data_IF_787928534835
#
_entry.id   IF_787928534835
#
_cell.length_a   1.000
_cell.length_b   1.000
_cell.length_c   1.000
_cell.angle_alpha   90.00
_cell.angle_beta   90.00
_cell.angle_gamma   90.00
#
_symmetry.space_group_name_H-M   'P 1'
#
loop_
_entity.id
_entity.type
_entity.pdbx_description
1 polymer ?
#
# COMPACT_ATOMS: atom_id res chain seq x y z
N UNK A 1 -0.08 26.24 20.72
CA UNK A 1 -0.63 24.77 21.16
C UNK A 1 -0.11 23.73 19.77
N UNK A 2 0.14 23.94 18.66
CA UNK A 2 0.25 23.00 17.52
C UNK A 2 1.62 22.47 17.64
N UNK A 3 2.48 22.47 18.70
CA UNK A 3 3.79 21.87 18.75
C UNK A 3 3.67 20.98 19.79
N UNK A 4 2.47 21.08 20.28
CA UNK A 4 2.31 20.37 21.32
C UNK A 4 1.28 18.81 20.85
N UNK A 5 0.36 19.08 20.49
CA UNK A 5 -0.12 18.23 18.94
C UNK A 5 0.88 17.21 18.69
N UNK A 6 1.61 17.74 18.10
CA UNK A 6 2.46 17.09 16.92
C UNK A 6 3.40 15.89 17.32
N UNK A 7 3.82 16.57 18.77
CA UNK A 7 4.88 15.27 19.36
C UNK A 7 3.68 13.99 20.04
N UNK A 8 2.74 13.99 20.27
CA UNK A 8 1.63 13.15 20.69
C UNK A 8 1.71 12.23 19.38
N UNK A 9 2.11 11.96 18.21
CA UNK A 9 1.58 11.33 17.26
C UNK A 9 3.04 10.80 16.88
N UNK A 10 4.22 11.46 17.42
CA UNK A 10 5.58 10.73 17.50
C UNK A 10 5.82 10.07 18.44
N UNK A 11 5.92 8.87 17.88
CA UNK A 11 6.49 7.73 18.90
C UNK A 11 8.14 7.79 18.51
N UNK A 12 8.78 7.02 19.34
CA UNK A 12 9.77 6.87 19.40
C UNK A 12 10.55 6.07 18.39
N UNK A 13 9.40 4.76 17.07
CA UNK A 13 9.45 4.45 16.02
C UNK A 13 9.76 5.48 14.89
N UNK A 14 9.73 6.96 15.45
CA UNK A 14 9.20 7.99 13.96
C UNK A 14 7.87 7.92 13.44
N UNK A 15 7.11 6.77 13.86
CA UNK A 15 6.08 7.05 13.48
C UNK A 15 5.11 8.10 13.33
N UNK A 16 3.98 8.59 12.22
CA UNK A 16 3.03 9.34 12.28
C UNK A 16 1.85 9.26 12.08
N UNK A 17 0.78 9.47 12.60
CA UNK A 17 -0.49 9.36 12.29
C UNK A 17 -0.69 7.67 12.12
N UNK A 18 0.05 7.03 12.61
CA UNK A 18 0.03 5.58 12.32
C UNK A 18 0.85 4.85 10.83
N UNK A 19 1.70 5.99 10.78
CA UNK A 19 2.56 5.60 9.40
C UNK A 19 4.05 5.58 9.91
N UNK A 20 4.42 4.76 9.37
CA UNK A 20 5.84 4.90 9.60
C UNK A 20 6.54 5.44 8.18
N UNK A 21 7.99 6.38 8.34
CA UNK A 21 8.23 6.81 6.64
C UNK A 21 9.37 6.38 6.14
N UNK A 22 8.91 6.34 4.74
CA UNK A 22 9.71 5.69 3.76
C UNK A 22 10.68 6.72 3.15
N UNK A 23 11.43 6.17 2.57
CA UNK A 23 12.79 6.68 1.30
C UNK A 23 11.56 6.52 0.27
N UNK A 24 12.19 7.32 -0.75
CA UNK A 24 11.21 7.55 -2.09
C UNK A 24 12.47 6.55 -3.27
N UNK A 25 11.74 5.81 -3.98
CA UNK A 25 12.60 4.75 -4.66
C UNK A 25 13.47 5.53 -6.14
N UNK A 26 14.53 5.05 -5.69
CA UNK A 26 15.58 5.71 -7.39
C UNK A 26 14.58 5.49 -8.50
N UNK A 27 14.67 6.19 -9.39
CA UNK A 27 14.17 6.11 -10.58
C UNK A 27 14.91 5.11 -11.25
N UNK A 28 15.88 4.69 -11.73
CA UNK A 28 16.58 3.27 -11.93
C UNK A 28 16.14 1.92 -11.65
N UNK A 29 15.70 1.91 -10.16
CA UNK A 29 14.74 0.38 -10.04
C UNK A 29 13.46 0.15 -10.44
N UNK A 30 13.07 1.30 -10.49
CA UNK A 30 11.05 1.17 -11.13
C UNK A 30 11.80 0.24 -12.66
N UNK A 31 10.29 -0.36 -12.78
CA UNK A 31 9.91 -0.70 -14.17
C UNK A 31 8.78 -0.68 -14.62
N UNK A 32 8.32 -0.60 -15.46
CA UNK A 32 6.84 -0.43 -16.14
C UNK A 32 6.64 -1.47 -16.39
N UNK A 33 5.33 -2.29 -15.78
CA UNK A 33 4.80 -3.76 -15.91
C UNK A 33 3.34 -3.36 -16.91
N UNK A 34 2.91 -2.27 -16.92
CA UNK A 34 1.91 -2.00 -18.09
C UNK A 34 1.81 -0.49 -17.92
N UNK A 35 0.75 -0.26 -19.21
CA UNK A 35 0.63 1.96 -18.89
C UNK A 35 0.42 2.01 -17.47
N UNK A 36 0.79 3.45 -17.10
CA UNK A 36 0.72 3.70 -15.92
C UNK A 36 1.12 3.03 -14.61
N UNK A 37 1.49 1.74 -14.61
CA UNK A 37 1.48 1.27 -13.48
C UNK A 37 3.51 0.44 -13.54
N UNK A 38 4.19 1.47 -12.70
CA UNK A 38 5.39 1.16 -12.24
C UNK A 38 5.88 0.74 -11.01
N UNK A 39 6.09 -0.15 -11.23
CA UNK A 39 7.06 -0.87 -9.45
C UNK A 39 8.31 -1.24 -9.83
N UNK A 40 8.90 -1.61 -8.07
CA UNK A 40 10.42 -1.79 -7.90
C UNK A 40 10.62 -2.96 -8.74
N UNK A 41 12.03 -2.67 -9.54
CA UNK A 41 12.02 -4.30 -10.07
C UNK A 41 12.47 -5.82 -9.71
N UNK A 42 12.81 -5.09 -8.67
CA UNK A 42 12.87 -6.65 -7.43
C UNK A 42 11.23 -8.00 -7.45
N UNK A 43 10.20 -7.00 -7.31
CA UNK A 43 8.82 -7.41 -7.07
C UNK A 43 8.45 -7.78 -8.82
N UNK A 44 8.83 -6.92 -9.62
CA UNK A 44 8.02 -7.23 -10.81
C UNK A 44 7.35 -8.84 -11.47
N UNK A 45 8.59 -9.94 -11.36
CA UNK A 45 8.61 -10.59 -11.88
C UNK A 45 7.26 -11.44 -10.85
N UNK A 46 7.97 -11.59 -9.81
CA UNK A 46 6.78 -12.58 -8.86
C UNK A 46 5.17 -11.77 -8.76
N UNK A 47 4.95 -10.66 -9.16
CA UNK A 47 3.66 -10.01 -9.25
C UNK A 47 3.30 -10.09 -10.48
N UNK A 48 4.02 -10.46 -11.59
CA UNK A 48 3.35 -11.08 -13.02
C UNK A 48 3.21 -12.41 -13.02
N UNK A 49 3.82 -13.24 -12.22
CA UNK A 49 3.48 -14.74 -12.45
C UNK A 49 2.22 -14.80 -11.36
N UNK A 50 2.33 -13.65 -10.22
CA UNK A 50 1.10 -14.04 -9.52
C UNK A 50 -0.46 -13.89 -10.52
N UNK A 51 -0.22 -12.90 -10.87
CA UNK A 51 -1.79 -12.56 -12.35
C UNK A 51 -1.50 -13.52 -13.16
N UNK A 52 -0.73 -14.38 -13.62
CA UNK A 52 -0.78 -15.26 -14.45
C UNK A 52 -1.20 -16.64 -13.69
N UNK A 53 -0.72 -16.96 -12.76
CA UNK A 53 -1.25 -18.01 -12.01
C UNK A 53 -2.62 -17.82 -11.66
N UNK A 54 -3.27 -16.67 -11.19
CA UNK A 54 -4.49 -16.34 -11.05
C UNK A 54 -5.39 -16.59 -12.00
N UNK A 55 -5.08 -15.94 -13.32
CA UNK A 55 -5.59 -16.34 -14.80
C UNK A 55 -5.60 -18.17 -14.91
N UNK A 56 -5.12 -18.78 -14.63
CA UNK A 56 -5.15 -19.78 -14.60
C UNK A 56 -6.38 -20.70 -13.57
N UNK A 57 -6.58 -20.32 -12.62
CA UNK A 57 -7.79 -20.52 -11.91
C UNK A 57 -8.89 -19.50 -11.77
N UNK A 58 -9.24 -19.07 -13.46
CA UNK A 58 -10.24 -17.89 -13.61
C UNK A 58 -9.96 -16.56 -13.01
N UNK A 59 -9.25 -16.24 -12.54
CA UNK A 59 -9.19 -15.00 -11.81
C UNK A 59 -8.50 -14.05 -12.57
N UNK A 60 -9.40 -12.68 -12.58
CA UNK A 60 -8.59 -11.92 -13.17
C UNK A 60 -7.98 -10.46 -12.25
N UNK A 61 -7.25 -10.43 -12.07
CA UNK A 61 -6.26 -9.81 -11.15
C UNK A 61 -6.19 -7.95 -11.99
N UNK A 62 -6.98 -6.95 -11.59
CA UNK A 62 -6.33 -5.72 -12.03
C UNK A 62 -5.37 -4.98 -11.61
N UNK A 63 -4.28 -4.07 -11.88
CA UNK A 63 -3.50 -3.26 -11.28
C UNK A 63 -3.78 -1.87 -11.38
N UNK A 64 -4.09 -1.40 -10.03
CA UNK A 64 -5.15 -0.14 -9.65
C UNK A 64 -3.72 0.97 -9.60
N UNK A 65 -2.93 0.86 -9.04
CA UNK A 65 -2.16 1.61 -8.55
C UNK A 65 -0.43 1.20 -7.93
N UNK A 66 0.82 1.82 -8.62
CA UNK A 66 1.82 0.91 -8.40
C UNK A 66 2.92 2.10 -7.69
N UNK A 67 4.03 2.44 -8.17
CA UNK A 67 4.29 3.51 -7.14
C UNK A 67 4.31 5.25 -7.34
N UNK A 68 4.28 5.51 -6.70
CA UNK A 68 3.35 7.32 -6.55
C UNK A 68 4.91 8.22 -6.22
N UNK A 69 5.22 8.97 -6.59
CA UNK A 69 6.06 9.74 -6.31
C UNK A 69 5.57 10.46 -4.36
N UNK A 70 6.61 10.88 -3.87
CA UNK A 70 5.69 11.88 -2.79
C UNK A 70 5.21 12.93 -2.78
N UNK A 71 5.91 13.68 -4.56
CA UNK A 71 5.25 15.00 -4.70
C UNK A 71 3.49 14.54 -4.49
N UNK A 72 3.13 13.38 -5.69
CA UNK A 72 2.24 12.98 -6.28
C UNK A 72 1.46 12.83 -4.67
N UNK A 73 1.87 12.17 -3.58
CA UNK A 73 0.90 11.66 -2.69
C UNK A 73 0.64 12.59 -1.54
N UNK A 74 1.41 13.70 -1.78
CA UNK A 74 1.51 15.36 -1.08
C UNK A 74 -0.16 15.71 -1.43
N UNK A 75 -0.30 15.92 -3.45
CA UNK A 75 -0.98 16.03 -3.97
C UNK A 75 -3.06 15.78 -3.37
N UNK A 76 -2.72 14.25 -3.82
CA UNK A 76 -3.36 13.25 -3.00
C UNK A 76 -3.88 13.40 -1.55
N UNK A 77 -3.09 13.64 -0.78
CA UNK A 77 -3.67 13.93 0.92
C UNK A 77 -3.98 14.81 1.03
N UNK A 78 -3.24 16.47 0.39
CA UNK A 78 -3.94 17.34 0.81
C UNK A 78 -5.10 17.79 -0.07
N UNK A 79 -5.64 17.38 -1.30
CA UNK A 79 -6.32 17.71 -2.27
C UNK A 79 -8.01 16.70 -0.98
N UNK A 80 -8.09 16.03 -1.04
CA UNK A 80 -8.92 14.96 -0.40
C UNK A 80 -9.38 16.02 0.96
N UNK A 81 -8.34 16.33 1.83
CA UNK A 81 -8.46 16.48 3.10
C UNK A 81 -8.76 18.73 2.75
N UNK A 82 -8.63 18.92 1.78
CA UNK A 82 -9.55 20.33 1.68
C UNK A 82 -10.65 19.85 0.74
N UNK A 83 -11.07 18.61 0.11
CA UNK A 83 -12.64 18.82 0.04
C UNK A 83 -13.31 18.24 0.88
N UNK A 84 -12.98 17.76 1.78
CA UNK A 84 -13.79 17.07 3.06
C UNK A 84 -13.93 17.81 4.17
N UNK A 85 -12.93 19.01 4.50
CA UNK A 85 -12.57 19.48 5.26
C UNK A 85 -12.12 18.48 6.85
N UNK A 86 -10.83 17.95 6.02
CA UNK A 86 -10.67 16.92 7.53
C UNK A 86 -9.34 17.37 7.81
N UNK A 87 -9.37 17.49 9.53
CA UNK A 87 -7.92 17.48 9.84
C UNK A 87 -7.05 16.72 9.65
N UNK A 88 -5.61 16.69 9.90
CA UNK A 88 -4.90 15.89 9.14
C UNK A 88 -4.70 13.85 9.95
N UNK A 89 -5.19 14.18 11.18
CA UNK A 89 -5.63 12.96 11.85
C UNK A 89 -6.10 11.90 11.26
N UNK A 90 -7.46 12.72 10.78
CA UNK A 90 -9.04 12.20 10.01
C UNK A 90 -8.21 11.26 8.52
N UNK A 91 -7.73 12.18 7.92
CA UNK A 91 -6.98 12.07 6.07
C UNK A 91 -5.62 11.05 6.46
N UNK A 92 -5.04 11.08 7.60
CA UNK A 92 -3.93 9.89 7.76
C UNK A 92 -5.10 8.49 7.83
N UNK A 93 -6.19 8.36 8.35
CA UNK A 93 -6.50 7.10 8.52
C UNK A 93 -6.82 6.15 6.61
N UNK A 94 -7.21 7.24 5.88
CA UNK A 94 -7.46 6.30 4.51
C UNK A 94 -6.94 6.88 3.51
N UNK A 95 -5.59 7.85 3.89
CA UNK A 95 -4.36 7.91 2.84
C UNK A 95 -2.64 8.28 3.93
N UNK A 96 -1.63 7.92 3.22
CA UNK A 96 -0.52 8.00 4.41
C UNK A 96 -0.40 9.61 3.79
N UNK A 97 0.23 10.67 5.48
CA UNK A 97 1.13 11.27 4.45
C UNK A 97 2.14 11.79 3.52
N UNK A 98 2.31 12.66 2.79
CA UNK A 98 3.57 12.48 2.07
C UNK A 98 4.91 12.08 2.72
N UNK A 99 5.84 11.26 2.63
CA UNK A 99 6.63 10.49 2.97
C UNK A 99 6.57 9.29 3.74
N UNK A 100 5.54 9.15 3.79
CA UNK A 100 4.88 7.69 5.02
C UNK A 100 3.83 6.62 3.95
N UNK A 101 3.31 6.87 2.97
CA UNK A 101 3.25 5.59 1.91
C UNK A 101 3.93 4.53 1.35
N UNK A 102 3.69 3.28 1.79
CA UNK A 102 4.31 2.66 0.89
C UNK A 102 4.74 2.81 -0.49
N UNK A 103 3.38 3.14 -1.34
CA UNK A 103 3.63 3.36 -2.17
C UNK A 103 5.31 3.77 -3.41
N UNK A 104 5.44 5.28 -2.55
CA UNK A 104 6.83 5.61 -2.71
C UNK A 104 7.65 4.86 -2.60
N UNK A 105 8.05 3.72 -1.97
CA UNK A 105 8.71 2.85 -1.94
C UNK A 105 9.04 2.00 -3.42
N UNK A 106 7.92 1.62 -4.21
CA UNK A 106 8.09 1.03 -5.44
C UNK A 106 7.39 -0.26 -5.11
N UNK A 107 6.99 -0.89 -3.92
CA UNK A 107 7.16 -2.35 -3.20
C UNK A 107 5.64 -2.17 -2.81
N UNK A 108 4.56 -1.48 -2.91
CA UNK A 108 3.62 -1.70 -3.01
C UNK A 108 2.43 -1.38 -4.00
N UNK A 109 1.18 -2.53 -4.19
CA UNK A 109 0.44 -2.19 -5.24
C UNK A 109 -0.80 -2.84 -4.61
N UNK A 110 -1.79 -1.43 -5.54
CA UNK A 110 -3.15 -2.06 -5.15
C UNK A 110 -3.80 -2.33 -6.02
N UNK A 111 -4.59 -3.74 -5.85
CA UNK A 111 -5.42 -4.47 -6.82
C UNK A 111 -6.95 -4.86 -6.75
N UNK A 112 -7.33 -4.95 -7.64
CA UNK A 112 -9.15 -5.05 -7.65
C UNK A 112 -9.04 -6.45 -8.56
N UNK A 113 -10.64 -6.59 -8.98
CA UNK A 113 -11.49 -7.86 -9.54
C UNK A 113 -11.67 -6.95 -11.00
N UNK A 114 -11.07 -7.77 -11.92
CA UNK A 114 -11.61 -7.16 -13.21
C UNK A 114 -13.21 -7.28 -13.65
N UNK A 115 -13.82 -8.34 -13.02
CA UNK A 115 -15.22 -8.65 -12.95
C UNK A 115 -15.90 -7.83 -11.62
N UNK A 116 -15.42 -7.16 -11.46
CA UNK A 116 -16.02 -5.76 -9.72
C UNK A 116 -15.48 -4.91 -9.79
N UNK A 117 -15.25 -4.11 -11.17
CA UNK A 117 -14.92 -3.19 -10.98
C UNK A 117 -15.43 -1.67 -10.23
N UNK A 118 -16.59 -2.23 -9.69
CA UNK A 118 -17.24 -1.30 -8.46
C UNK A 118 -16.91 -1.31 -7.13
N UNK A 119 -16.27 -2.55 -7.11
CA UNK A 119 -15.18 -2.60 -5.92
C UNK A 119 -13.70 -1.69 -5.40
N UNK A 120 -13.37 -1.11 -7.00
CA UNK A 120 -12.00 -0.90 -6.49
C UNK A 120 -11.71 0.77 -5.49
N UNK A 121 -10.78 0.44 -4.79
CA UNK A 121 -10.40 1.26 -3.54
C UNK A 121 -11.32 1.05 -2.75
N UNK A 122 -12.79 0.23 -2.57
CA UNK A 122 -13.46 -0.22 -1.68
C UNK A 122 -13.41 -1.12 -0.89
N UNK A 123 -13.22 -1.05 0.75
CA UNK A 123 -13.97 -2.28 1.43
C UNK A 123 -14.52 -3.55 0.87
N UNK A 124 -15.54 -3.39 0.20
CA UNK A 124 -16.30 -4.32 -0.31
C UNK A 124 -15.52 -5.06 -1.48
N UNK A 125 -14.16 -4.88 -1.76
CA UNK A 125 -13.27 -5.67 -2.76
C UNK A 125 -12.94 -6.83 -1.76
N UNK A 126 -13.36 -7.31 -0.83
CA UNK A 126 -12.77 -8.26 0.21
C UNK A 126 -13.87 -8.96 -0.03
N UNK A 127 -14.97 -9.08 -0.63
CA UNK A 127 -15.84 -9.86 -1.03
C UNK A 127 -15.96 -10.46 -2.43
N UNK A 128 -14.82 -10.00 -3.11
CA UNK A 128 -15.03 -10.42 -4.60
C UNK A 128 -13.50 -12.04 -4.33
N UNK A 129 -13.81 -12.69 -5.51
CA UNK A 129 -13.19 -13.80 -5.80
C UNK A 129 -11.59 -13.80 -6.05
N UNK A 130 -11.32 -12.49 -6.55
CA UNK A 130 -9.85 -12.29 -6.48
C UNK A 130 -9.21 -12.36 -5.12
N UNK A 131 -9.82 -11.33 -4.43
CA UNK A 131 -9.37 -11.00 -2.84
C UNK A 131 -9.28 -12.11 -1.78
N UNK A 132 -10.10 -13.11 -2.29
CA UNK A 132 -10.45 -14.71 -1.38
C UNK A 132 -9.19 -15.83 -2.40
N UNK A 133 -8.81 -15.42 -3.61
CA UNK A 133 -8.08 -15.66 -3.99
C UNK A 133 -6.51 -15.22 -3.34
N UNK A 134 -6.20 -14.02 -3.40
CA UNK A 134 -5.19 -13.54 -2.87
C UNK A 134 -4.91 -13.69 -1.35
N UNK A 135 -5.78 -13.72 -0.42
CA UNK A 135 -6.00 -14.21 0.84
C UNK A 135 -5.31 -15.48 1.21
N UNK A 136 -5.38 -16.28 -0.30
CA UNK A 136 -5.35 -17.77 -0.04
C UNK A 136 -3.69 -17.69 -0.81
N UNK A 137 -3.31 -17.54 -2.00
CA UNK A 137 -2.05 -17.48 -2.77
C UNK A 137 -1.34 -16.28 -2.71
N UNK A 138 -1.22 -15.73 -2.14
CA UNK A 138 -0.47 -14.05 -2.48
C UNK A 138 1.02 -13.89 -1.49
N UNK A 139 0.99 -14.77 -0.85
CA UNK A 139 1.87 -15.54 0.32
C UNK A 139 2.72 -16.07 -0.29
N UNK A 140 2.51 -16.74 -1.10
CA UNK A 140 3.44 -17.93 -1.99
C UNK A 140 4.48 -16.85 -2.76
N UNK A 141 4.19 -15.72 -3.69
CA UNK A 141 4.66 -14.76 -4.37
C UNK A 141 5.19 -13.38 -3.46
N UNK A 142 5.48 -13.73 -2.11
CA UNK A 142 5.98 -13.05 -0.64
C UNK A 142 5.31 -11.74 -1.11
N UNK A 143 3.59 -11.45 -1.15
CA UNK A 143 2.59 -10.01 -0.82
C UNK A 143 1.71 -10.55 0.17
N UNK A 144 1.63 -9.78 1.13
CA UNK A 144 0.63 -9.03 2.05
C UNK A 144 0.19 -8.08 2.44
N UNK A 145 -0.95 -8.32 3.17
CA UNK A 145 -1.50 -7.33 3.73
C UNK A 145 -0.97 -6.28 4.43
N UNK A 146 -0.75 -4.96 4.16
CA UNK A 146 -0.45 -3.76 4.93
C UNK A 146 -1.24 -3.71 6.14
N UNK A 147 -2.49 -3.64 5.78
CA UNK A 147 -3.48 -2.82 6.30
C UNK A 147 -4.92 -3.25 6.82
N UNK A 148 -4.61 -4.17 7.73
CA UNK A 148 -5.92 -4.97 8.11
C UNK A 148 -6.85 -4.27 9.17
N UNK A 149 -8.07 -5.57 9.25
CA UNK A 149 -8.96 -5.33 9.62
C UNK A 149 -8.65 -4.83 11.19
N UNK A 150 -7.47 -5.29 12.03
CA UNK A 150 -7.12 -5.35 13.29
C UNK A 150 -6.16 -3.92 13.48
N UNK A 151 -6.07 -3.49 12.35
CA UNK A 151 -5.24 -2.10 12.63
C UNK A 151 -5.93 -0.72 13.09
N UNK A 152 -5.88 0.04 14.53
CA UNK A 152 -6.01 0.92 14.95
C UNK A 152 -6.15 2.20 14.71
N UNK A 153 -5.25 2.38 14.03
CA UNK A 153 -4.59 3.25 13.57
C UNK A 153 -4.84 3.73 11.82
N UNK A 154 -5.25 3.47 11.26
CA UNK A 154 -4.69 3.21 9.69
C UNK A 154 -6.62 2.22 9.03
N UNK A 155 -6.91 3.23 8.30
CA UNK A 155 -8.75 1.92 8.12
C UNK A 155 -7.84 0.86 7.21
N UNK A 156 -9.06 -0.20 7.07
CA UNK A 156 -8.48 -1.34 6.52
C UNK A 156 -8.43 -1.41 5.09
N UNK A 157 -7.50 -1.93 4.63
CA UNK A 157 -7.49 -2.32 2.95
C UNK A 157 -7.29 -3.15 1.97
N UNK A 158 -7.97 -3.65 1.89
CA UNK A 158 -7.89 -5.14 1.25
C UNK A 158 -7.82 -4.92 0.28
N UNK A 159 -7.46 -4.00 -0.69
CA UNK A 159 -6.84 -3.72 -2.40
C UNK A 159 -5.04 -3.61 -1.97
N UNK A 160 -4.40 -3.00 -0.87
CA UNK A 160 -3.59 -2.79 -0.55
C UNK A 160 -2.41 -3.59 -0.22
N UNK A 161 -1.35 -4.41 -1.32
CA UNK A 161 -0.46 -5.20 -0.42
C UNK A 161 0.60 -4.59 -1.05
N UNK A 162 1.92 -5.38 -0.22
CA UNK A 162 3.34 -4.93 -0.09
C UNK A 162 4.45 -6.30 -0.18
N UNK A 163 5.42 -6.34 -1.06
CA UNK A 163 6.19 -7.20 -1.32
C UNK A 163 7.10 -7.33 -0.64
N UNK A 164 7.43 -8.39 0.18
CA UNK A 164 8.19 -8.78 1.22
C UNK A 164 9.73 -10.00 0.69
N UNK A 165 9.83 -9.48 -0.56
CA UNK A 165 10.26 -11.17 -1.10
C UNK A 165 12.01 -10.82 -1.59
N UNK A 166 12.70 -9.76 -1.00
CA UNK A 166 13.71 -9.44 -1.53
C UNK A 166 14.68 -8.74 -0.14
N UNK A 167 16.01 -8.81 -0.39
CA UNK A 167 16.41 -8.11 0.87
C UNK A 167 16.47 -6.91 1.10
N UNK A 168 16.26 -6.30 -0.01
CA UNK A 168 15.84 -4.97 -0.21
C UNK A 168 14.43 -4.09 0.20
N UNK A 169 13.66 -4.93 0.20
CA UNK A 169 12.22 -4.84 0.88
C UNK A 169 11.79 -5.25 1.75
N UNK A 170 12.94 -6.15 2.59
CA UNK A 170 12.64 -6.66 3.80
C UNK A 170 13.03 -5.47 4.65
N UNK A 171 14.26 -4.80 4.40
CA UNK A 171 14.84 -3.59 5.20
C UNK A 171 14.05 -2.48 5.14
N UNK A 172 12.99 -2.54 3.85
CA UNK A 172 12.20 -1.39 3.87
C UNK A 172 11.54 -1.63 5.01
N UNK A 173 10.38 -2.57 5.11
CA UNK A 173 9.36 -2.92 5.87
C UNK A 173 10.29 -3.06 7.19
N UNK A 174 11.12 -3.97 7.48
CA UNK A 174 11.60 -4.14 8.84
C UNK A 174 10.70 -3.11 10.28
N UNK A 175 10.79 -1.92 10.48
CA UNK A 175 10.22 -1.18 11.26
C UNK A 175 8.62 -1.22 11.39
N UNK A 176 7.79 -1.88 10.39
CA UNK A 176 6.36 -1.89 10.18
C UNK A 176 6.15 -3.61 10.78
N UNK A 177 7.21 -4.28 10.17
CA UNK A 177 7.27 -5.89 10.76
C UNK A 177 7.08 -6.17 11.83
N UNK A 178 8.59 -5.36 12.93
CA UNK A 178 8.68 -5.29 14.35
C UNK A 178 7.54 -4.63 14.78
N UNK A 179 6.77 -3.75 14.70
CA UNK A 179 5.72 -2.39 15.48
C UNK A 179 4.64 -3.73 15.67
N UNK A 180 4.11 -4.50 14.74
CA UNK A 180 3.20 -5.54 14.77
C UNK A 180 3.41 -6.36 15.56
N UNK A 181 4.31 -7.01 16.43
CA UNK A 181 4.91 -7.82 17.13
C UNK A 181 4.57 -7.10 18.99
N UNK A 182 4.20 -6.05 18.86
CA UNK A 182 3.82 -5.22 20.37
C UNK A 182 1.92 -4.82 20.01
#
# INVERSE_FOLDING_TARGET
>A
SGVNNAKKFVNNDLSILGHLPYKEISKEKLVSIEPNIEVHIDMSESLLKMREDAIKDGIYLVFLSGYRSINLQKEIFYSLKSMRNQIAAERAKVSAPPGYSEHSTGFAIDIGDADKRETDFEVQFENTDAFRWLKKNAAKYHFKLSFTQHNKNVDYEPWHWRYEGSIEALKVFEASNRNLKK
#
